data_IF_688443132434
#
_entry.id   IF_688443132434
#
_cell.length_a   1.000
_cell.length_b   1.000
_cell.length_c   1.000
_cell.angle_alpha   90.00
_cell.angle_beta   90.00
_cell.angle_gamma   90.00
#
_symmetry.space_group_name_H-M   'P 1'
#
loop_
_entity.id
_entity.type
_entity.pdbx_description
1 polymer ?
#
# COMPACT_ATOMS: atom_id res chain seq x y z
N UNK A 1 9.87 1.15 5.60
CA UNK A 1 10.64 0.66 5.56
C UNK A 1 12.14 0.76 5.94
N UNK A 2 12.69 1.50 5.34
CA UNK A 2 13.86 2.00 5.24
C UNK A 2 14.11 3.18 6.24
N UNK A 3 12.82 3.95 6.36
CA UNK A 3 12.98 5.24 7.27
C UNK A 3 13.22 4.68 9.05
N UNK A 4 12.82 3.22 9.19
CA UNK A 4 12.61 3.10 10.30
C UNK A 4 14.31 1.84 10.34
N UNK A 5 15.21 1.67 9.70
CA UNK A 5 15.58 0.85 9.23
C UNK A 5 16.69 2.02 9.98
N UNK A 6 16.85 3.01 9.17
CA UNK A 6 17.68 4.71 9.31
C UNK A 6 17.42 5.25 10.98
N UNK A 7 16.57 5.05 11.66
CA UNK A 7 15.98 5.23 12.54
C UNK A 7 16.72 4.73 13.80
N UNK A 8 16.53 3.61 13.92
CA UNK A 8 17.99 2.23 14.54
C UNK A 8 18.56 2.43 14.21
N UNK A 9 19.49 2.16 13.06
CA UNK A 9 20.63 2.35 12.99
C UNK A 9 21.58 3.81 13.15
N UNK A 10 21.05 4.86 13.03
CA UNK A 10 20.98 6.29 13.99
C UNK A 10 21.23 6.12 15.25
N UNK A 11 20.23 5.17 16.25
CA UNK A 11 19.96 5.01 17.45
C UNK A 11 21.28 4.46 17.89
N UNK A 12 21.86 3.27 17.56
CA UNK A 12 22.87 2.50 17.42
C UNK A 12 24.56 2.93 17.06
N UNK A 13 24.37 4.20 16.46
CA UNK A 13 25.04 5.03 15.50
C UNK A 13 26.07 4.22 14.69
N UNK A 14 24.84 3.08 14.34
CA UNK A 14 25.57 2.18 13.11
C UNK A 14 25.76 3.12 11.70
N UNK A 15 26.82 3.90 11.22
CA UNK A 15 26.36 5.07 10.11
C UNK A 15 26.70 4.05 8.56
N UNK A 16 26.94 2.77 8.79
CA UNK A 16 26.76 1.89 7.54
C UNK A 16 26.12 2.68 6.09
N UNK A 17 25.02 3.07 6.16
CA UNK A 17 24.38 3.66 5.05
C UNK A 17 24.73 5.29 5.05
N UNK A 18 25.44 5.90 5.82
CA UNK A 18 25.36 7.56 6.00
C UNK A 18 27.26 7.48 5.44
N UNK A 19 27.75 7.36 4.74
CA UNK A 19 29.23 7.51 4.29
C UNK A 19 29.39 8.96 4.84
N UNK A 20 29.03 9.72 3.90
CA UNK A 20 29.24 11.34 4.44
C UNK A 20 29.24 12.11 6.00
N UNK A 21 27.76 10.98 6.60
CA UNK A 21 27.94 11.39 8.17
C UNK A 21 28.88 10.70 8.52
N UNK A 22 29.51 9.89 8.61
CA UNK A 22 30.41 8.82 8.92
C UNK A 22 31.69 9.82 8.79
N UNK A 23 31.84 10.42 7.35
CA UNK A 23 33.39 11.09 7.65
C UNK A 23 33.45 12.85 8.51
N UNK A 24 31.76 13.09 8.54
CA UNK A 24 32.06 14.60 9.13
C UNK A 24 31.17 14.90 10.17
N UNK A 25 30.83 13.35 10.81
CA UNK A 25 30.36 14.03 12.23
C UNK A 25 31.48 13.70 13.44
N UNK A 26 31.27 15.01 13.77
CA UNK A 26 32.41 14.98 15.40
C UNK A 26 31.89 14.48 16.71
N UNK A 27 30.64 14.27 16.61
CA UNK A 27 30.63 13.45 17.92
C UNK A 27 28.57 12.35 17.37
N UNK A 28 27.81 12.13 18.84
CA UNK A 28 26.72 11.86 18.58
C UNK A 28 25.57 12.44 18.63
N UNK A 29 25.71 13.90 18.40
CA UNK A 29 25.05 14.95 18.50
C UNK A 29 23.87 15.01 17.49
N UNK A 30 24.63 15.25 16.12
CA UNK A 30 24.35 14.85 14.70
C UNK A 30 23.22 13.87 14.72
N UNK A 31 23.74 12.58 14.97
CA UNK A 31 22.67 11.38 15.13
C UNK A 31 21.30 11.80 15.24
N UNK A 32 21.25 12.48 16.85
CA UNK A 32 19.94 13.11 17.32
C UNK A 32 19.06 13.26 16.59
N UNK A 33 20.12 14.66 15.96
CA UNK A 33 19.60 15.76 15.02
C UNK A 33 18.82 15.18 13.66
N UNK A 34 19.68 14.13 13.33
CA UNK A 34 19.13 13.24 12.02
C UNK A 34 18.21 12.18 12.12
N UNK A 35 18.11 11.65 13.57
CA UNK A 35 16.33 11.13 13.78
C UNK A 35 15.17 11.86 13.88
N UNK A 36 15.61 12.78 14.76
CA UNK A 36 14.36 13.84 14.76
C UNK A 36 13.79 14.36 13.47
N UNK A 37 14.87 14.62 12.34
CA UNK A 37 14.22 14.83 10.70
C UNK A 37 13.31 13.26 10.26
N UNK A 38 13.94 11.95 10.53
CA UNK A 38 13.73 11.09 10.39
C UNK A 38 12.27 11.05 10.49
N UNK A 39 12.33 10.89 11.93
CA UNK A 39 10.54 10.91 12.91
C UNK A 39 10.09 12.05 11.95
N UNK A 40 10.25 12.81 12.13
CA UNK A 40 8.93 13.92 11.14
C UNK A 40 9.16 13.64 9.94
N UNK A 41 9.79 12.83 8.91
CA UNK A 41 9.69 13.00 7.76
C UNK A 41 8.92 11.21 7.76
N UNK A 42 8.96 10.72 8.90
CA UNK A 42 7.69 9.51 8.67
C UNK A 42 6.43 10.09 9.41
N UNK A 43 6.19 10.65 10.30
CA UNK A 43 4.96 11.92 10.60
C UNK A 43 4.48 12.10 9.42
N UNK A 44 4.62 12.68 8.46
CA UNK A 44 4.20 13.76 7.54
C UNK A 44 3.53 12.59 6.63
N UNK A 45 4.56 11.00 6.30
CA UNK A 45 4.02 10.02 5.25
C UNK A 45 2.67 9.60 6.35
N UNK A 46 2.74 9.21 6.99
CA UNK A 46 1.09 9.47 7.94
C UNK A 46 0.16 9.74 7.75
N UNK A 47 0.33 10.96 8.00
CA UNK A 47 -0.55 11.59 7.56
C UNK A 47 -1.23 11.95 6.19
N UNK A 48 0.24 11.98 5.52
CA UNK A 48 0.04 11.99 3.99
C UNK A 48 -1.15 10.96 3.66
N UNK A 49 -0.94 10.05 4.43
CA UNK A 49 -1.66 8.23 3.58
C UNK A 49 -2.58 7.85 4.87
N UNK A 50 -3.23 9.22 5.47
CA UNK A 50 -4.40 8.82 6.49
C UNK A 50 -5.88 8.00 5.87
N UNK A 51 -5.77 8.83 5.02
CA UNK A 51 -6.61 7.99 4.29
C UNK A 51 -6.81 7.11 3.33
N UNK A 52 -5.56 6.77 3.02
CA UNK A 52 -5.46 5.27 2.92
C UNK A 52 -5.86 3.73 3.43
N UNK A 53 -5.52 4.35 5.12
CA UNK A 53 -6.02 3.29 6.18
C UNK A 53 -7.74 3.01 6.15
N UNK A 54 -8.44 3.87 5.87
CA UNK A 54 -10.22 3.92 5.57
C UNK A 54 -10.23 2.86 4.63
N UNK A 55 -9.32 2.58 3.49
CA UNK A 55 -10.04 1.89 2.21
C UNK A 55 -9.00 0.85 2.61
N UNK A 56 -8.08 0.51 3.86
CA UNK A 56 -7.14 -0.69 4.04
C UNK A 56 -8.13 -2.46 4.13
N UNK A 57 -9.29 -2.29 4.07
CA UNK A 57 -10.05 -3.62 4.14
C UNK A 57 -10.45 -4.07 2.76
N UNK A 58 -10.60 -2.41 2.30
CA UNK A 58 -10.88 -2.41 1.04
C UNK A 58 -9.99 -3.15 -0.33
N UNK A 59 -8.85 -2.69 0.24
CA UNK A 59 -7.83 -2.91 -1.04
C UNK A 59 -7.39 -4.36 -0.47
N UNK A 60 -7.49 -5.07 0.45
CA UNK A 60 -7.33 -6.24 1.16
C UNK A 60 -8.81 -7.14 0.42
N UNK A 61 -9.69 -6.94 0.11
CA UNK A 61 -10.79 -7.33 -0.24
C UNK A 61 -10.13 -7.38 -1.85
N UNK A 62 -9.99 -6.31 -1.98
CA UNK A 62 -9.31 -6.33 -3.78
C UNK A 62 -8.27 -7.06 -4.18
N UNK A 63 -7.11 -7.26 -3.12
CA UNK A 63 -5.84 -8.04 -3.22
C UNK A 63 -6.03 -9.53 -3.08
N UNK A 64 -6.77 -9.95 -1.89
CA UNK A 64 -7.07 -11.05 -1.65
C UNK A 64 -8.91 -11.78 -1.52
N UNK A 65 -9.37 -11.58 -2.74
CA UNK A 65 -10.42 -11.77 -2.93
C UNK A 65 -11.04 -13.41 -2.61
N UNK A 66 -10.21 -14.18 -2.74
CA UNK A 66 -10.21 -15.56 -2.10
C UNK A 66 -9.83 -15.69 -0.80
N UNK A 67 -9.27 -14.95 -0.29
CA UNK A 67 -8.49 -15.99 1.15
C UNK A 67 -9.48 -14.78 2.39
N UNK A 68 -9.71 -13.90 2.01
CA UNK A 68 -10.17 -12.74 2.92
C UNK A 68 -11.35 -13.17 3.66
N UNK A 69 -11.33 -13.12 4.76
CA UNK A 69 -12.85 -13.41 6.16
C UNK A 69 -14.00 -12.61 5.77
N UNK A 70 -15.07 -13.12 4.48
CA UNK A 70 -16.00 -12.63 4.48
C UNK A 70 -16.46 -11.84 5.54
N UNK A 71 -16.84 -12.09 6.90
CA UNK A 71 -17.69 -11.33 8.03
C UNK A 71 -17.08 -9.84 8.03
N UNK A 72 -15.81 -9.78 7.73
CA UNK A 72 -15.21 -8.22 7.83
C UNK A 72 -15.44 -7.41 6.20
N UNK A 73 -16.36 -8.09 5.36
CA UNK A 73 -16.21 -7.45 4.19
C UNK A 73 -17.73 -6.83 4.97
N UNK A 74 -18.17 -5.55 3.40
CA UNK A 74 -19.52 -5.14 3.75
C UNK A 74 -20.47 -5.84 3.11
N UNK A 75 -21.72 -6.09 4.13
CA UNK A 75 -22.82 -7.17 4.05
C UNK A 75 -23.49 -7.46 2.66
N UNK A 76 -23.48 -6.03 1.59
CA UNK A 76 -24.14 -5.85 0.49
C UNK A 76 -23.31 -7.05 -0.87
N UNK A 77 -21.78 -7.15 -0.03
CA UNK A 77 -20.94 -7.79 -0.70
C UNK A 77 -20.65 -9.33 -0.18
N UNK A 78 -21.22 -9.41 0.89
CA UNK A 78 -20.29 -10.81 1.53
C UNK A 78 -20.84 -12.00 0.65
N UNK A 79 -22.77 -12.42 0.48
CA UNK A 79 -22.65 -13.25 0.06
C UNK A 79 -22.03 -13.86 -1.68
N UNK A 80 -22.17 -12.32 -2.37
CA UNK A 80 -21.24 -12.53 -3.59
C UNK A 80 -19.54 -13.14 -3.42
N UNK A 81 -19.20 -12.74 -2.95
CA UNK A 81 -17.71 -13.27 -1.68
C UNK A 81 -17.89 -14.73 -1.28
N UNK A 82 -18.43 -15.05 -0.84
CA UNK A 82 -18.69 -16.49 -0.82
C UNK A 82 -18.92 -17.61 -2.01
N UNK A 83 -20.05 -16.68 -2.70
CA UNK A 83 -20.63 -17.63 -4.49
C UNK A 83 -18.73 -17.26 -4.84
N UNK A 84 -18.53 -16.39 -4.98
CA UNK A 84 -16.99 -16.12 -5.50
C UNK A 84 -15.31 -17.31 -4.74
N UNK A 85 -15.84 -17.49 -3.74
CA UNK A 85 -14.59 -17.86 -2.72
C UNK A 85 -15.04 -19.59 -2.83
N UNK A 86 -16.50 -19.97 -3.41
CA UNK A 86 -16.54 -20.88 -3.90
C UNK A 86 -16.44 -21.08 -4.90
N UNK A 87 -16.38 -20.71 -5.89
CA UNK A 87 -15.57 -20.99 -7.41
C UNK A 87 -14.26 -21.60 -7.36
N UNK A 88 -13.64 -23.27 -7.44
CA UNK A 88 -12.36 -23.03 -7.40
C UNK A 88 -11.56 -22.94 -8.87
N UNK A 89 -12.96 -23.10 -10.65
CA UNK A 89 -12.49 -22.43 -11.36
C UNK A 89 -12.21 -21.26 -11.76
N UNK A 90 -12.76 -20.27 -10.89
CA UNK A 90 -12.42 -18.81 -10.48
C UNK A 90 -11.00 -18.65 -10.11
N UNK A 91 -11.07 -19.50 -8.84
CA UNK A 91 -10.02 -19.22 -7.77
C UNK A 91 -8.39 -20.13 -8.91
N UNK A 92 -8.28 -20.95 -9.11
CA UNK A 92 -7.24 -21.58 -9.79
C UNK A 92 -7.17 -20.48 -11.06
N UNK A 93 -7.99 -19.73 -11.43
CA UNK A 93 -7.91 -18.84 -12.87
C UNK A 93 -7.09 -17.54 -12.09
N UNK A 94 -7.36 -17.40 -10.97
CA UNK A 94 -6.92 -16.01 -9.95
C UNK A 94 -5.58 -16.34 -9.50
N UNK A 95 -4.72 -17.64 -9.04
CA UNK A 95 -3.93 -18.13 -8.64
C UNK A 95 -2.97 -18.34 -10.36
N UNK A 96 -3.10 -18.30 -11.61
CA UNK A 96 -2.36 -18.25 -12.66
C UNK A 96 -2.22 -16.35 -13.13
N UNK A 97 -3.45 -16.06 -12.68
CA UNK A 97 -3.29 -14.67 -13.74
C UNK A 97 -2.86 -13.48 -12.69
N UNK A 98 -3.26 -13.92 -11.58
CA UNK A 98 -2.94 -12.46 -10.31
C UNK A 98 -4.56 -11.87 -10.43
N UNK A 99 -4.38 -10.80 -10.03
CA UNK A 99 -5.44 -9.72 -9.07
C UNK A 99 -5.69 -8.89 -10.16
N UNK A 100 -4.93 -8.48 -11.12
CA UNK A 100 -5.14 -7.31 -11.95
C UNK A 100 -5.79 -8.04 -13.21
N UNK A 101 -5.88 -9.10 -13.41
CA UNK A 101 -6.32 -9.97 -14.36
C UNK A 101 -8.20 -10.67 -14.23
N UNK A 102 -7.44 -11.20 -12.50
CA UNK A 102 -9.09 -12.15 -12.55
C UNK A 102 -10.49 -11.30 -12.48
N UNK A 103 -10.27 -10.00 -12.59
CA UNK A 103 -11.63 -9.76 -12.68
C UNK A 103 -12.10 -9.55 -13.89
N UNK A 104 -11.57 -9.57 -15.06
CA UNK A 104 -11.97 -9.76 -16.55
C UNK A 104 -12.93 -10.87 -16.74
N UNK A 105 -12.78 -11.87 -15.61
CA UNK A 105 -13.14 -13.29 -16.22
C UNK A 105 -14.05 -13.41 -15.17
N UNK A 106 -14.68 -12.35 -14.21
CA UNK A 106 -16.12 -12.68 -13.50
C UNK A 106 -17.07 -12.23 -14.27
N UNK A 107 -18.06 -12.99 -14.31
CA UNK A 107 -19.63 -13.14 -14.63
C UNK A 107 -20.39 -11.88 -14.55
N UNK A 108 -21.54 -11.74 -15.17
CA UNK A 108 -22.47 -10.31 -14.66
C UNK A 108 -23.21 -10.69 -13.17
N UNK A 109 -22.95 -12.33 -12.97
CA UNK A 109 -23.65 -12.73 -11.60
C UNK A 109 -22.76 -11.95 -10.11
N UNK A 110 -21.51 -11.28 -10.66
CA UNK A 110 -20.81 -11.15 -9.84
C UNK A 110 -20.21 -9.03 -9.78
N UNK A 111 -21.95 -8.40 -10.31
CA UNK A 111 -21.64 -6.99 -11.05
C UNK A 111 -21.33 -6.04 -10.16
N UNK A 112 -21.89 -6.55 -8.63
CA UNK A 112 -21.37 -5.75 -7.57
C UNK A 112 -19.70 -5.54 -7.27
N UNK A 113 -19.29 -6.87 -7.04
CA UNK A 113 -17.79 -7.11 -6.58
C UNK A 113 -17.39 -6.50 -7.65
N UNK A 114 -17.52 -6.84 -9.52
CA UNK A 114 -16.92 -6.11 -10.26
C UNK A 114 -16.69 -4.25 -9.76
N UNK A 115 -17.78 -3.69 -9.81
CA UNK A 115 -18.16 -2.31 -9.66
C UNK A 115 -16.71 -1.82 -8.53
N UNK A 116 -17.04 -2.65 -7.37
CA UNK A 116 -16.65 -2.20 -6.04
C UNK A 116 -14.96 -2.10 -6.74
N UNK A 117 -14.86 -3.34 -7.02
CA UNK A 117 -13.42 -4.02 -7.64
C UNK A 117 -12.56 -2.94 -8.69
N UNK A 118 -13.65 -2.05 -9.67
CA UNK A 118 -13.55 -0.96 -11.04
C UNK A 118 -13.14 0.12 -10.02
N UNK A 119 -13.66 0.51 -8.89
CA UNK A 119 -13.79 1.75 -8.06
C UNK A 119 -12.28 1.64 -7.31
N UNK A 120 -11.98 0.79 -6.65
CA UNK A 120 -10.79 0.47 -6.19
C UNK A 120 -9.48 0.47 -7.42
N UNK A 121 -9.55 -0.07 -8.72
CA UNK A 121 -8.67 0.40 -9.88
C UNK A 121 -8.85 1.37 -10.05
N UNK A 122 -9.62 2.47 -9.98
CA UNK A 122 -10.03 3.77 -10.52
C UNK A 122 -8.93 4.74 -9.62
N UNK A 123 -9.01 4.45 -8.05
CA UNK A 123 -8.60 5.05 -7.56
C UNK A 123 -6.71 5.24 -7.75
N UNK A 124 -5.96 3.59 -8.16
CA UNK A 124 -4.84 4.02 -8.68
C UNK A 124 -4.49 4.37 -10.04
N UNK A 125 -5.28 4.37 -10.44
CA UNK A 125 -5.03 5.43 -12.17
C UNK A 125 -4.99 7.06 -12.27
N UNK A 126 -6.11 6.98 -10.75
CA UNK A 126 -5.85 8.62 -10.61
C UNK A 126 -4.63 8.92 -9.86
N UNK A 127 -3.96 8.50 -9.29
CA UNK A 127 -3.07 8.36 -8.30
C UNK A 127 -1.66 8.61 -9.27
N UNK A 128 -1.69 7.92 -10.54
CA UNK A 128 -0.46 7.91 -11.60
C UNK A 128 -0.87 9.50 -12.16
N UNK A 129 -1.70 10.29 -12.35
CA UNK A 129 -1.75 11.39 -12.58
C UNK A 129 -1.42 12.49 -11.72
N UNK A 130 -1.50 11.87 -10.53
CA UNK A 130 -0.93 13.14 -8.97
C UNK A 130 1.04 12.68 -9.02
N UNK A 131 0.96 11.45 -9.68
CA UNK A 131 2.45 11.41 -9.49
C UNK A 131 3.46 12.43 -10.48
N UNK A 132 2.68 11.79 -11.69
CA UNK A 132 3.25 12.83 -12.70
C UNK A 132 3.18 14.50 -12.58
N UNK A 133 2.33 14.96 -11.77
CA UNK A 133 2.05 16.21 -11.55
C UNK A 133 2.94 16.95 -10.28
N UNK A 134 3.43 15.81 -9.77
CA UNK A 134 4.36 16.14 -8.46
C UNK A 134 5.81 15.86 -8.90
N UNK A 135 5.71 15.07 -9.87
CA UNK A 135 7.30 14.39 -10.44
C UNK A 135 7.80 16.41 -11.36
N UNK A 136 6.68 16.82 -12.25
CA UNK A 136 6.76 17.65 -12.76
C UNK A 136 7.32 18.87 -11.91
N UNK A 137 7.06 19.38 -10.80
CA UNK A 137 7.45 19.90 -9.53
C UNK A 137 8.69 20.18 -9.43
N UNK A 138 9.58 18.74 -9.52
CA UNK A 138 10.96 18.43 -9.07
C UNK A 138 11.47 18.96 -10.28
N UNK A 139 11.66 19.08 -11.70
CA UNK A 139 11.94 19.59 -12.58
C UNK A 139 12.47 21.02 -12.74
N UNK A 140 12.94 21.59 -11.44
CA UNK A 140 13.18 22.58 -11.66
C UNK A 140 14.11 23.48 -11.25
#
# INVERSE_FOLDING_TARGET
>A
MKLRLWETQLSLNNLVHFPTLKQLSTDSNDNKRYISYILLLKNEFINRFTDFQKYKDGFLLFSEPFFINTEHVREDLQLKLIDLQCNSVLKSKFEAVGVLEIFKYLGNSYSKLKKYFSNILSMFGSFYVCEQFSLMKLNK
#
